data_IF_281976422139
#
_entry.id   IF_281976422139
#
_cell.length_a   1.000
_cell.length_b   1.000
_cell.length_c   1.000
_cell.angle_alpha   90.00
_cell.angle_beta   90.00
_cell.angle_gamma   90.00
#
_symmetry.space_group_name_H-M   'P 1'
#
loop_
_entity.id
_entity.type
_entity.pdbx_description
1 polymer ?
#
# COMPACT_ATOMS: atom_id res chain seq x y z
N UNK A 1 14.84 -12.57 6.99
CA UNK A 1 13.35 -12.36 6.85
C UNK A 1 13.48 -10.93 5.81
N UNK A 2 12.31 -10.25 5.58
CA UNK A 2 12.21 -9.21 4.72
C UNK A 2 11.28 -8.25 5.33
N UNK A 3 11.35 -6.61 4.58
CA UNK A 3 10.30 -6.15 4.58
C UNK A 3 9.76 -5.57 3.43
N UNK A 4 8.06 -5.85 3.72
CA UNK A 4 7.14 -5.62 2.61
C UNK A 4 6.65 -4.00 2.95
N UNK A 5 7.07 -3.44 2.20
CA UNK A 5 6.35 -1.71 1.89
C UNK A 5 5.33 -1.63 1.29
N UNK A 6 3.88 -1.40 1.38
CA UNK A 6 2.88 -1.43 0.66
C UNK A 6 2.15 -0.31 0.38
N UNK A 7 2.20 0.74 -0.48
CA UNK A 7 1.51 1.56 -0.54
C UNK A 7 0.22 2.17 -1.16
N UNK A 8 -0.95 1.80 -0.90
CA UNK A 8 -2.17 1.36 -1.39
C UNK A 8 -3.40 2.82 -1.07
N UNK A 9 -4.20 2.70 -1.80
CA UNK A 9 -5.48 3.70 -1.81
C UNK A 9 -5.95 3.21 -0.32
N UNK A 10 -6.56 4.40 0.13
CA UNK A 10 -7.16 4.19 1.95
C UNK A 10 -8.14 3.31 1.48
N UNK A 11 -9.06 3.22 0.46
CA UNK A 11 -10.33 2.47 0.01
C UNK A 11 -10.43 0.98 -0.02
N UNK A 12 -9.13 -0.08 0.06
CA UNK A 12 -8.44 -0.85 -0.37
C UNK A 12 -7.95 -1.50 0.64
N UNK A 13 -7.97 -0.80 1.97
CA UNK A 13 -7.16 -1.33 3.06
C UNK A 13 -8.35 -2.11 3.45
N UNK A 14 -9.02 -2.18 4.14
CA UNK A 14 -10.22 -2.86 5.05
C UNK A 14 -9.93 -4.30 3.92
N UNK A 15 -9.77 -4.89 2.51
CA UNK A 15 -9.78 -5.30 2.14
C UNK A 15 -8.40 -6.42 2.08
N UNK A 16 -7.64 -5.26 1.84
CA UNK A 16 -6.15 -5.92 2.34
C UNK A 16 -5.87 -6.44 3.68
N UNK A 17 -6.17 -5.58 5.04
CA UNK A 17 -6.30 -6.19 6.45
C UNK A 17 -7.43 -7.61 6.32
N UNK A 18 -8.18 -7.71 5.51
CA UNK A 18 -8.72 -9.08 5.83
C UNK A 18 -7.81 -10.19 5.24
N UNK A 19 -7.42 -10.12 4.18
CA UNK A 19 -6.66 -10.91 3.78
C UNK A 19 -5.76 -11.07 4.38
N UNK A 20 -4.67 -9.96 4.72
CA UNK A 20 -3.75 -10.56 5.47
C UNK A 20 -3.85 -11.47 6.93
N UNK A 21 -5.26 -11.06 7.07
CA UNK A 21 -5.65 -12.00 8.56
C UNK A 21 -5.91 -13.46 8.09
N UNK A 22 -6.33 -13.10 7.23
CA UNK A 22 -6.75 -14.73 6.30
C UNK A 22 -5.56 -15.85 6.27
N UNK A 23 -4.47 -14.94 5.95
CA UNK A 23 -2.99 -15.47 5.78
C UNK A 23 -2.37 -15.77 6.95
N UNK A 24 -3.04 -15.41 8.53
CA UNK A 24 -2.20 -15.37 9.17
C UNK A 24 -1.70 -14.43 9.83
N UNK A 25 -1.11 -13.37 9.16
CA UNK A 25 -0.42 -11.77 9.33
C UNK A 25 -1.22 -10.91 10.44
N UNK A 26 -0.89 -10.83 11.67
CA UNK A 26 -1.72 -10.44 12.57
C UNK A 26 -1.06 -8.94 12.72
N UNK A 27 0.03 -8.95 12.96
CA UNK A 27 1.22 -8.19 12.95
C UNK A 27 1.72 -7.48 12.03
N UNK A 28 1.79 -6.22 11.85
CA UNK A 28 1.75 -5.29 10.58
C UNK A 28 2.12 -3.41 10.97
N UNK A 29 2.49 -3.08 10.58
CA UNK A 29 2.24 -1.23 10.44
C UNK A 29 1.38 -0.44 9.87
N UNK A 30 0.78 0.17 10.06
CA UNK A 30 -0.31 1.10 9.30
C UNK A 30 0.26 2.66 9.27
N UNK A 31 0.23 3.31 8.51
CA UNK A 31 0.54 5.04 8.61
C UNK A 31 -0.32 5.38 7.52
N UNK A 32 -1.14 6.55 7.65
CA UNK A 32 -1.53 7.28 6.96
C UNK A 32 -0.20 8.33 5.88
N UNK A 33 0.01 8.28 5.19
CA UNK A 33 1.04 9.21 4.59
C UNK A 33 0.30 10.11 3.28
N UNK A 34 1.28 11.28 2.66
CA UNK A 34 0.74 12.33 2.46
C UNK A 34 1.65 11.94 0.61
N UNK A 35 1.42 11.75 -0.59
CA UNK A 35 2.08 11.23 -1.68
C UNK A 35 1.65 12.53 -2.70
N UNK A 36 2.96 13.29 -2.87
CA UNK A 36 3.31 14.01 -3.58
C UNK A 36 3.18 13.45 -5.67
N UNK A 37 2.52 13.51 -6.17
CA UNK A 37 2.41 13.37 -7.28
C UNK A 37 2.11 14.63 -8.69
N UNK A 38 2.38 14.19 -9.81
CA UNK A 38 2.48 14.98 -10.99
C UNK A 38 0.71 15.38 -10.47
N UNK A 39 0.41 16.76 -11.00
CA UNK A 39 -0.84 17.21 -10.50
C UNK A 39 -1.79 16.75 -11.54
N UNK A 40 -3.20 16.82 -11.25
CA UNK A 40 -4.31 15.79 -11.90
C UNK A 40 -5.07 17.07 -12.14
N UNK A 41 -6.18 17.44 -13.50
CA UNK A 41 -6.60 18.37 -13.21
C UNK A 41 -8.02 17.74 -13.14
N UNK A 42 -9.14 18.73 -11.79
CA UNK A 42 -9.78 18.06 -11.01
C UNK A 42 -10.92 19.24 -11.64
N UNK A 43 -11.89 19.00 -11.73
CA UNK A 43 -13.06 19.95 -11.99
C UNK A 43 -14.25 20.01 -10.66
N UNK A 44 -14.77 20.97 -9.62
CA UNK A 44 -15.50 20.59 -8.88
C UNK A 44 -16.57 22.39 -9.11
N UNK A 45 -17.62 22.16 -8.87
CA UNK A 45 -18.87 22.82 -9.02
C UNK A 45 -18.00 23.87 -10.35
N UNK A 46 -18.14 23.46 -11.36
CA UNK A 46 -17.49 24.79 -12.36
C UNK A 46 -15.92 25.34 -12.61
N UNK A 47 -15.15 24.95 -11.33
CA UNK A 47 -13.65 25.33 -11.13
C UNK A 47 -13.05 24.50 -11.57
N UNK A 48 -11.65 24.76 -12.31
CA UNK A 48 -10.88 23.73 -12.33
C UNK A 48 -9.76 23.88 -11.44
N UNK A 49 -9.16 22.99 -10.74
CA UNK A 49 -7.86 22.92 -10.04
C UNK A 49 -6.94 21.80 -10.17
N UNK A 50 -5.60 21.50 -9.76
CA UNK A 50 -4.96 20.74 -9.92
C UNK A 50 -4.40 20.26 -8.68
N UNK A 51 -4.47 18.75 -8.47
CA UNK A 51 -4.38 18.02 -6.97
C UNK A 51 -2.88 17.56 -7.12
N UNK A 52 -2.08 18.24 -6.18
CA UNK A 52 -0.50 17.76 -6.14
C UNK A 52 -0.04 16.34 -4.99
N UNK A 53 -1.35 16.52 -4.14
CA UNK A 53 -1.52 15.26 -3.02
C UNK A 53 -1.98 14.66 -2.89
N UNK A 54 -2.30 13.59 -2.64
CA UNK A 54 -3.30 12.36 -2.70
C UNK A 54 -2.77 11.28 -0.86
N UNK A 55 -3.66 11.35 -0.43
CA UNK A 55 -3.38 10.71 1.18
C UNK A 55 -4.04 8.96 0.64
N UNK A 56 -2.93 8.25 1.18
CA UNK A 56 -2.56 7.09 0.87
C UNK A 56 -1.99 6.17 2.22
N UNK A 57 -2.45 5.01 2.13
CA UNK A 57 -2.10 4.24 3.28
C UNK A 57 -0.71 3.44 2.98
N UNK A 58 0.39 3.49 3.64
CA UNK A 58 1.32 2.32 3.91
C UNK A 58 1.35 2.11 4.57
N UNK A 59 1.63 0.45 4.41
CA UNK A 59 1.66 -1.38 5.25
C UNK A 59 3.34 -1.08 5.28
N UNK A 60 3.70 -1.94 6.38
CA UNK A 60 4.54 -2.33 6.76
C UNK A 60 4.80 -3.65 7.39
N UNK A 61 5.40 -4.79 7.07
CA UNK A 61 5.20 -6.42 6.90
C UNK A 61 6.57 -6.73 7.03
N UNK A 62 6.52 -7.34 8.24
CA UNK A 62 7.68 -8.32 8.22
C UNK A 62 7.29 -9.43 8.54
N UNK A 63 7.94 -10.15 7.15
CA UNK A 63 7.84 -11.98 6.81
C UNK A 63 8.53 -12.58 6.86
N UNK A 64 8.64 -13.81 6.89
CA UNK A 64 9.85 -14.81 6.48
C UNK A 64 10.25 -15.14 4.41
N UNK A 65 11.19 -15.05 4.42
CA UNK A 65 11.73 -14.80 2.99
C UNK A 65 10.82 -15.76 1.99
N UNK A 66 10.18 -17.06 2.69
CA UNK A 66 9.16 -18.12 1.78
C UNK A 66 7.77 -17.33 1.69
N UNK A 67 7.37 -16.65 2.97
CA UNK A 67 6.07 -15.76 2.30
C UNK A 67 5.73 -14.72 1.70
N UNK A 68 7.38 -14.31 1.36
CA UNK A 68 7.17 -12.66 0.98
C UNK A 68 6.19 -12.52 -0.68
N UNK A 69 6.43 -13.55 -1.39
CA UNK A 69 5.73 -13.76 -2.82
C UNK A 69 4.39 -14.05 -2.66
N UNK A 70 4.02 -15.06 -2.04
CA UNK A 70 2.40 -14.79 -1.53
C UNK A 70 2.02 -13.37 -1.12
N UNK A 71 2.11 -12.71 -0.11
CA UNK A 71 2.19 -11.77 0.62
C UNK A 71 2.12 -10.81 -0.53
N UNK A 72 2.93 -10.14 -1.40
CA UNK A 72 3.19 -9.25 -2.33
C UNK A 72 2.22 -9.92 -3.55
N UNK A 73 1.78 -10.82 -3.98
CA UNK A 73 0.93 -11.19 -4.63
C UNK A 73 -0.98 -10.86 -4.01
N UNK A 74 -0.85 -11.17 -3.24
CA UNK A 74 -2.41 -11.07 -2.72
C UNK A 74 -2.34 -9.80 -2.56
N UNK A 75 -1.61 -8.89 -2.12
CA UNK A 75 -1.40 -7.48 -1.92
C UNK A 75 -2.09 -6.81 -2.74
N UNK A 76 -1.51 -7.05 -3.99
CA UNK A 76 -1.34 -6.62 -5.23
C UNK A 76 -2.50 -7.21 -6.38
N UNK A 77 -3.25 -8.41 -5.94
CA UNK A 77 -4.50 -8.55 -6.49
C UNK A 77 -5.17 -7.70 -5.96
N UNK A 78 -5.21 -7.10 -4.67
CA UNK A 78 -6.46 -6.50 -4.48
C UNK A 78 -6.58 -4.84 -4.60
N UNK A 79 -4.92 -4.73 -4.79
CA UNK A 79 -5.04 -2.89 -4.38
C UNK A 79 -4.76 -2.58 -6.11
N UNK A 80 -4.17 -3.38 -7.09
CA UNK A 80 -3.75 -2.73 -8.35
C UNK A 80 -5.25 -2.77 -9.06
N UNK A 81 -5.83 -1.67 -9.69
CA UNK A 81 -6.94 -1.01 -10.15
C UNK A 81 -6.93 -0.84 -11.21
N UNK A 82 -5.50 -1.06 -11.82
CA UNK A 82 -4.63 -0.85 -13.61
C UNK A 82 -4.75 0.20 -13.80
N UNK A 83 -4.32 1.32 -13.09
CA UNK A 83 -3.91 2.22 -13.02
C UNK A 83 -2.45 2.64 -12.38
N UNK A 84 -1.67 2.51 -12.84
CA UNK A 84 -0.34 2.88 -12.33
C UNK A 84 0.42 3.41 -10.78
N UNK A 85 -0.46 4.21 -10.58
CA UNK A 85 -0.60 4.89 -9.46
C UNK A 85 -1.20 3.94 -8.23
N UNK A 86 -2.41 3.42 -8.16
CA UNK A 86 -2.82 2.72 -7.40
C UNK A 86 -2.22 1.69 -6.06
N UNK A 87 -1.24 0.98 -6.30
CA UNK A 87 -0.39 0.60 -5.51
C UNK A 87 0.89 0.37 -5.94
N UNK A 88 2.12 0.91 -4.75
CA UNK A 88 3.56 0.33 -5.01
C UNK A 88 3.45 -0.57 -3.74
N UNK A 89 4.33 -1.58 -4.27
CA UNK A 89 4.87 -2.33 -3.29
C UNK A 89 6.59 -2.70 -3.43
N UNK A 90 7.68 -2.62 -2.24
CA UNK A 90 8.75 -2.61 -2.30
C UNK A 90 9.09 -3.64 -1.80
N UNK A 91 10.04 -4.73 -1.41
CA UNK A 91 10.58 -5.38 -0.60
C UNK A 91 11.73 -5.34 -0.12
N UNK A 92 12.20 -5.02 0.87
CA UNK A 92 13.52 -4.94 1.78
C UNK A 92 14.34 -5.74 2.25
N UNK A 93 15.64 -5.99 2.63
CA UNK A 93 16.16 -6.81 3.29
C UNK A 93 15.41 -6.02 5.01
N UNK A 94 15.59 -7.40 5.91
CA UNK A 94 15.58 -6.78 7.40
C UNK A 94 16.25 -7.51 8.18
N UNK A 95 16.64 -6.79 8.89
CA UNK A 95 17.50 -6.90 10.10
C UNK A 95 17.16 -6.58 11.35
N UNK A 96 16.68 -7.63 12.25
CA UNK A 96 16.49 -7.23 13.59
C UNK A 96 17.58 -7.09 14.28
N UNK A 97 17.74 -6.07 15.56
CA UNK A 97 18.80 -5.45 15.91
C UNK A 97 18.00 -5.21 17.82
N UNK A 98 17.87 -6.45 18.41
CA UNK A 98 17.27 -6.36 19.65
C UNK A 98 17.98 -6.49 20.59
#
# INVERSE_FOLDING_TARGET
>A
MQQIEAVIDQFKLQEVRSALEEMGINDFMESAIMCHQKGQVMIFRGATFMANIVEKVKLEIVAADDSVSRIVETIGAIARTGRKVDCRIAVLPYLEMS
#
